data_IF_903312104287
#
_entry.id   IF_903312104287
#
_cell.length_a   1.000
_cell.length_b   1.000
_cell.length_c   1.000
_cell.angle_alpha   90.00
_cell.angle_beta   90.00
_cell.angle_gamma   90.00
#
_symmetry.space_group_name_H-M   'P 1'
#
loop_
_entity.id
_entity.type
_entity.pdbx_description
1 polymer ?
#
# COMPACT_ATOMS: atom_id res chain seq x y z
N UNK A 1 -1.84 17.59 9.82
CA UNK A 1 -1.21 17.17 9.15
C UNK A 1 -1.03 15.47 9.39
N UNK A 2 -2.45 14.80 8.75
CA UNK A 2 -2.47 13.54 8.61
C UNK A 2 -2.35 13.06 7.28
N UNK A 3 -1.98 13.91 6.50
CA UNK A 3 -1.91 13.61 5.18
C UNK A 3 -0.80 12.67 4.52
N UNK A 4 0.53 12.67 5.13
CA UNK A 4 1.67 11.97 5.21
C UNK A 4 1.23 10.52 5.54
N UNK A 5 0.15 9.97 6.34
CA UNK A 5 -0.34 8.82 6.85
C UNK A 5 -1.49 7.84 5.84
N UNK A 6 -1.69 8.79 4.28
CA UNK A 6 -3.19 8.51 4.01
C UNK A 6 -2.28 6.71 2.88
N UNK A 7 -1.22 7.22 2.49
CA UNK A 7 -0.21 6.08 1.67
C UNK A 7 0.10 5.39 1.92
N UNK A 8 1.27 5.69 3.44
CA UNK A 8 1.73 4.47 3.52
C UNK A 8 1.37 3.14 3.72
N UNK A 9 0.42 2.92 4.53
CA UNK A 9 -0.64 1.75 5.18
C UNK A 9 -1.30 0.79 3.83
N UNK A 10 -1.82 1.22 2.71
CA UNK A 10 -2.01 0.70 1.67
C UNK A 10 -0.60 0.40 0.28
N UNK A 11 -0.34 1.26 0.33
CA UNK A 11 1.07 0.95 -0.10
C UNK A 11 1.73 -0.50 0.37
N UNK A 12 2.11 0.30 1.50
CA UNK A 12 3.16 -1.03 1.91
C UNK A 12 2.33 -2.50 2.12
N UNK A 13 1.11 -2.61 1.99
CA UNK A 13 0.15 -3.48 1.39
C UNK A 13 0.59 -4.33 0.03
N UNK A 14 0.02 -3.16 -0.69
CA UNK A 14 0.55 -3.46 -1.49
C UNK A 14 1.94 -4.20 -2.47
N UNK A 15 3.21 -3.59 -1.62
CA UNK A 15 4.63 -3.91 -1.45
C UNK A 15 4.33 -5.45 -1.30
N UNK A 16 3.75 -5.72 -0.71
CA UNK A 16 3.70 -7.19 0.48
C UNK A 16 2.87 -8.17 -0.30
N UNK A 17 1.94 -7.64 -1.13
CA UNK A 17 1.08 -8.33 -2.48
C UNK A 17 1.83 -8.68 -3.47
N UNK A 18 2.42 -7.50 -4.26
CA UNK A 18 3.19 -7.56 -5.38
C UNK A 18 4.58 -8.06 -5.13
N UNK A 19 5.44 -8.36 -4.38
CA UNK A 19 6.72 -8.88 -4.30
C UNK A 19 6.87 -10.68 -3.76
N UNK A 20 5.46 -11.02 -3.89
CA UNK A 20 5.13 -12.00 -2.86
C UNK A 20 5.56 -12.96 -3.74
N UNK A 21 6.16 -14.33 -3.25
CA UNK A 21 6.33 -15.18 -4.21
C UNK A 21 5.29 -16.02 -5.19
N UNK A 22 4.32 -16.10 -4.14
CA UNK A 22 2.95 -17.20 -4.67
C UNK A 22 1.25 -16.26 -4.57
N UNK A 23 1.73 -14.84 -5.01
CA UNK A 23 0.77 -14.16 -4.72
C UNK A 23 -0.29 -14.58 -5.97
N UNK A 24 -1.46 -14.42 -6.27
CA UNK A 24 -2.42 -14.03 -7.31
C UNK A 24 -1.56 -13.38 -9.01
N UNK A 25 -1.72 -13.66 -9.72
CA UNK A 25 -1.18 -13.24 -10.78
C UNK A 25 -0.68 -11.74 -10.29
N UNK A 26 0.89 -11.74 -10.58
CA UNK A 26 1.43 -10.05 -10.13
C UNK A 26 0.32 -9.47 -11.44
N UNK A 27 0.51 -9.45 -12.59
CA UNK A 27 -0.34 -9.44 -13.31
C UNK A 27 -1.99 -8.73 -13.20
N UNK A 28 -2.01 -7.78 -12.66
CA UNK A 28 -3.06 -6.95 -12.74
C UNK A 28 -2.70 -5.61 -11.61
N UNK A 29 -1.60 -5.72 -10.54
CA UNK A 29 -1.30 -4.63 -9.67
C UNK A 29 -0.53 -3.77 -10.64
N UNK A 30 0.40 -3.98 -11.30
CA UNK A 30 1.28 -2.79 -12.47
C UNK A 30 0.61 -3.57 -14.09
N UNK A 31 -0.38 -3.05 -14.71
CA UNK A 31 -0.62 -3.40 -15.64
C UNK A 31 0.26 -2.70 -16.80
N UNK A 32 0.94 -4.01 -17.46
CA UNK A 32 1.69 -3.42 -17.97
C UNK A 32 2.81 -3.19 -18.37
N UNK A 33 3.43 -3.57 -17.08
CA UNK A 33 4.81 -2.89 -16.26
C UNK A 33 6.12 -3.76 -17.20
N UNK A 34 6.00 -4.35 -18.20
CA UNK A 34 7.07 -5.63 -18.74
C UNK A 34 6.75 -4.99 -20.40
N UNK A 35 5.62 -4.13 -20.84
CA UNK A 35 5.60 -4.19 -21.99
C UNK A 35 6.61 -3.49 -22.66
N UNK A 36 7.15 -3.87 -24.28
CA UNK A 36 8.16 -3.13 -24.68
C UNK A 36 7.37 -1.56 -25.03
N UNK A 37 6.27 -0.93 -24.93
CA UNK A 37 5.85 0.42 -25.25
C UNK A 37 6.13 0.92 -23.43
N UNK A 38 7.02 2.03 -23.28
CA UNK A 38 7.09 2.12 -21.96
C UNK A 38 6.15 3.59 -21.44
N UNK A 39 5.65 4.15 -22.25
CA UNK A 39 4.42 4.73 -22.23
C UNK A 39 3.36 4.04 -21.57
N UNK A 40 2.91 2.91 -22.28
CA UNK A 40 2.11 1.95 -21.75
C UNK A 40 2.40 1.28 -20.00
N UNK A 41 3.98 1.58 -19.60
CA UNK A 41 4.19 0.79 -18.25
C UNK A 41 3.56 2.17 -17.57
N UNK A 42 4.14 3.30 -17.63
CA UNK A 42 4.19 4.39 -17.14
C UNK A 42 2.34 4.42 -17.10
N UNK A 43 1.88 4.31 -17.61
CA UNK A 43 -0.09 4.39 -17.88
C UNK A 43 -0.26 3.14 -16.58
N UNK A 44 0.03 2.29 -16.63
CA UNK A 44 0.04 1.38 -15.78
C UNK A 44 -0.10 1.73 -14.18
N UNK A 45 1.30 2.09 -13.76
CA UNK A 45 2.14 2.20 -12.55
C UNK A 45 0.99 3.78 -12.46
N UNK A 46 0.68 5.00 -13.37
CA UNK A 46 0.00 5.76 -12.85
C UNK A 46 -1.72 5.21 -12.35
N UNK A 47 -2.12 4.26 -12.82
CA UNK A 47 -3.24 3.73 -12.78
C UNK A 47 -3.19 2.96 -11.22
N UNK A 48 -1.93 2.05 -10.93
CA UNK A 48 -2.03 1.66 -9.93
C UNK A 48 -1.95 3.33 -8.42
N UNK A 49 -1.08 3.88 -8.91
CA UNK A 49 -0.68 5.34 -7.95
C UNK A 49 -1.94 5.44 -8.03
N UNK A 50 -3.25 5.73 -8.93
CA UNK A 50 -4.54 5.97 -8.52
C UNK A 50 -5.05 5.49 -7.58
N UNK A 51 -5.19 3.85 -7.84
CA UNK A 51 -6.06 3.15 -6.86
C UNK A 51 -5.44 3.38 -5.68
N UNK A 52 -4.30 3.23 -5.22
CA UNK A 52 -3.65 3.33 -4.38
C UNK A 52 -4.06 4.39 -2.89
N UNK A 53 -4.05 5.68 -3.92
CA UNK A 53 -4.61 7.09 -3.53
C UNK A 53 -5.57 7.17 -3.01
N UNK A 54 -6.94 6.60 -3.89
CA UNK A 54 -8.13 6.02 -3.63
C UNK A 54 -8.77 5.19 -2.38
N UNK A 55 -7.70 4.11 -2.11
CA UNK A 55 -7.72 3.45 -0.54
C UNK A 55 -7.78 4.14 -0.05
N UNK A 56 -6.62 4.94 -0.13
CA UNK A 56 -5.97 5.60 1.00
C UNK A 56 -6.96 6.22 1.59
N UNK A 57 -7.71 7.54 0.67
CA UNK A 57 -8.83 8.25 1.00
C UNK A 57 -9.67 7.37 1.69
N UNK A 58 -10.09 6.66 1.27
CA UNK A 58 -11.30 5.73 1.92
C UNK A 58 -10.49 4.93 3.24
N UNK A 59 -9.58 4.62 3.24
CA UNK A 59 -9.50 4.44 4.75
C UNK A 59 -9.38 5.50 5.72
N UNK A 60 -8.81 6.63 5.41
CA UNK A 60 -8.85 7.62 6.26
C UNK A 60 -10.40 8.45 6.53
N UNK A 61 -11.43 8.04 5.42
CA UNK A 61 -13.16 8.37 5.82
C UNK A 61 -13.23 7.20 6.71
N UNK A 62 -13.04 5.82 6.44
CA UNK A 62 -13.75 4.90 7.65
C UNK A 62 -12.82 5.22 8.97
N UNK A 63 -11.64 5.29 9.50
CA UNK A 63 -11.40 6.05 10.29
C UNK A 63 -11.89 7.18 11.26
N UNK A 64 -11.72 8.40 10.48
CA UNK A 64 -12.74 9.43 10.90
C UNK A 64 -14.25 9.25 11.42
N UNK A 65 -15.03 8.17 11.01
CA UNK A 65 -16.40 7.70 11.09
C UNK A 65 -16.41 6.44 12.17
N UNK A 66 -15.21 6.08 12.37
CA UNK A 66 -15.28 5.00 13.89
C UNK A 66 -16.02 4.80 14.56
N UNK A 67 -16.48 6.31 15.22
CA UNK A 67 -17.64 6.27 16.26
C UNK A 67 -18.73 7.22 15.88
N UNK A 68 -19.01 7.20 14.83
CA UNK A 68 -19.99 8.00 13.42
C UNK A 68 -20.95 7.13 13.23
N UNK A 69 -22.23 7.43 12.99
CA UNK A 69 -23.53 6.59 12.46
C UNK A 69 -23.38 6.67 10.68
N UNK A 70 -22.18 6.79 10.26
CA UNK A 70 -21.88 6.62 8.78
C UNK A 70 -21.04 5.29 8.65
N UNK A 71 -21.81 4.56 7.79
CA UNK A 71 -20.57 3.64 7.09
C UNK A 71 -20.05 3.93 5.69
N UNK A 72 -18.97 3.48 5.18
CA UNK A 72 -18.73 3.57 3.90
C UNK A 72 -18.52 1.81 3.60
N UNK A 73 -18.68 1.65 2.25
CA UNK A 73 -18.15 0.83 1.69
C UNK A 73 -17.64 0.66 0.29
N UNK A 74 -16.69 -0.21 0.48
CA UNK A 74 -15.42 -0.41 -0.51
C UNK A 74 -16.16 -1.22 -1.77
N UNK A 75 -16.09 -0.84 -2.84
CA UNK A 75 -16.90 -1.27 -4.10
C UNK A 75 -15.88 -1.52 -5.00
N UNK A 76 -15.03 -2.16 -5.87
CA UNK A 76 -14.26 -2.73 -6.39
C UNK A 76 -14.61 -4.15 -7.29
N UNK A 77 -14.69 -3.84 -8.98
CA UNK A 77 -13.98 -4.85 -9.63
C UNK A 77 -12.75 -5.85 -9.67
N UNK A 78 -11.94 -4.32 -8.73
CA UNK A 78 -10.67 -5.35 -9.35
C UNK A 78 -10.13 -6.32 -8.42
N UNK A 79 -9.82 -7.29 -8.06
CA UNK A 79 -9.78 -8.55 -7.24
C UNK A 79 -8.26 -8.33 -6.01
N UNK A 80 -7.19 -8.10 -7.00
CA UNK A 80 -5.66 -7.53 -6.56
C UNK A 80 -6.48 -6.16 -4.82
N UNK A 81 -6.93 -5.06 -5.67
CA UNK A 81 -7.49 -3.92 -4.83
C UNK A 81 -8.18 -4.49 -3.92
N UNK A 82 -9.38 -5.71 -3.61
CA UNK A 82 -10.15 -6.07 -2.63
C UNK A 82 -9.00 -6.84 -1.62
N UNK A 83 -8.17 -7.61 -2.16
CA UNK A 83 -7.11 -7.98 -1.15
C UNK A 83 -6.44 -7.00 -0.44
N UNK A 84 -5.79 -5.76 -1.32
CA UNK A 84 -5.28 -4.95 -0.80
C UNK A 84 -5.95 -4.40 0.64
N UNK A 85 -7.51 -4.10 0.19
CA UNK A 85 -8.31 -3.58 1.32
C UNK A 85 -8.39 -4.27 2.32
N UNK A 86 -8.55 -5.71 2.17
CA UNK A 86 -8.68 -6.35 3.74
C UNK A 86 -7.33 -6.37 4.14
N UNK A 87 -6.45 -6.67 3.56
CA UNK A 87 -5.58 -6.70 4.73
C UNK A 87 -5.35 -5.11 5.38
N UNK A 88 -5.64 -4.30 4.61
CA UNK A 88 -5.45 -2.59 5.08
C UNK A 88 -6.37 -2.93 6.41
N UNK A 89 -7.72 -3.20 6.14
CA UNK A 89 -8.85 -3.66 7.42
C UNK A 89 -9.20 -4.18 8.19
N UNK A 90 -8.40 -5.46 8.21
CA UNK A 90 -8.17 -6.91 8.74
C UNK A 90 -7.33 -6.62 10.15
N UNK A 91 -6.18 -5.47 9.73
CA UNK A 91 -5.20 -5.60 10.58
C UNK A 91 -5.81 -4.40 11.74
N UNK A 92 -6.70 -3.84 11.76
CA UNK A 92 -7.65 -3.16 12.12
C UNK A 92 -8.47 -3.52 13.89
N UNK A 93 -8.44 -4.45 13.30
CA UNK A 93 -10.17 -5.37 14.03
C UNK A 93 -10.05 -6.45 15.20
N UNK A 94 -9.08 -6.66 15.69
CA UNK A 94 -8.23 -7.69 16.21
C UNK A 94 -7.55 -7.72 17.17
N UNK A 95 -7.28 -6.46 18.85
CA UNK A 95 -6.72 -6.11 19.45
C UNK A 95 -6.00 -7.16 19.99
N UNK A 96 -6.24 -8.50 19.85
CA UNK A 96 -5.02 -9.96 20.60
C UNK A 96 -4.74 -10.88 20.13
N UNK A 97 -4.74 -10.83 18.85
CA UNK A 97 -3.75 -11.18 18.07
C UNK A 97 -2.79 -11.00 17.24
N UNK A 98 -1.24 -11.00 17.67
CA UNK A 98 -0.40 -10.20 16.83
C UNK A 98 -0.22 -11.51 15.54
N UNK A 99 -0.96 -12.82 15.56
CA UNK A 99 -1.46 -13.51 14.32
C UNK A 99 -1.98 -13.31 13.52
N UNK A 100 -2.88 -12.21 13.18
CA UNK A 100 -3.77 -11.96 11.79
C UNK A 100 -2.98 -11.39 10.94
N UNK A 101 -2.21 -10.45 10.88
CA UNK A 101 -1.63 -10.24 9.67
C UNK A 101 -0.37 -10.92 8.89
N UNK A 102 0.22 -11.84 10.00
CA UNK A 102 1.34 -13.03 9.34
C UNK A 102 0.31 -13.67 8.89
N UNK A 103 -0.95 -14.91 9.50
CA UNK A 103 -1.94 -15.46 9.04
C UNK A 103 -2.62 -15.13 7.39
N UNK A 104 -2.39 -13.81 7.56
CA UNK A 104 -3.05 -13.22 6.11
C UNK A 104 -2.03 -13.53 4.96
N UNK A 105 -0.68 -12.77 5.73
CA UNK A 105 0.64 -12.75 4.75
C UNK A 105 1.05 -14.19 3.94
N UNK A 106 0.61 -15.24 5.26
CA UNK A 106 1.13 -17.63 4.77
C UNK A 106 0.54 -17.49 3.36
N UNK A 107 -0.95 -16.86 2.91
CA UNK A 107 -1.57 -17.41 2.06
C UNK A 107 -0.49 -16.95 1.13
N UNK A 108 0.62 -16.04 0.33
CA UNK A 108 1.66 -15.92 -0.13
C UNK A 108 2.93 -15.83 0.00
N UNK A 109 3.08 -15.97 1.13
CA UNK A 109 4.46 -16.08 1.59
C UNK A 109 5.02 -17.31 2.10
N UNK A 110 6.07 -17.30 2.74
CA UNK A 110 6.30 -18.73 3.44
C UNK A 110 6.28 -18.23 4.98
N UNK A 111 6.04 -18.89 5.85
CA UNK A 111 5.59 -18.72 7.69
C UNK A 111 6.63 -17.55 7.84
N UNK A 112 8.20 -18.38 7.77
CA UNK A 112 8.81 -17.68 8.07
C UNK A 112 8.93 -16.02 7.99
N UNK A 113 8.90 -15.67 7.09
CA UNK A 113 8.89 -14.21 5.75
C UNK A 113 7.64 -13.76 6.08
N UNK A 114 6.59 -14.49 5.90
CA UNK A 114 4.74 -13.85 6.75
C UNK A 114 5.43 -13.27 7.96
N UNK A 115 5.97 -14.24 9.07
CA UNK A 115 5.72 -13.56 10.35
C UNK A 115 6.84 -12.04 10.15
N UNK A 116 8.58 -12.45 9.43
CA UNK A 116 9.09 -11.22 9.47
C UNK A 116 8.84 -9.96 8.97
N UNK A 117 8.18 -9.94 8.10
CA UNK A 117 7.20 -8.95 7.13
C UNK A 117 6.38 -8.56 7.90
N UNK A 118 5.17 -9.25 8.89
CA UNK A 118 4.58 -8.18 10.10
C UNK A 118 5.03 -7.63 11.01
N UNK A 119 6.31 -7.94 11.87
CA UNK A 119 6.87 -7.91 12.67
C UNK A 119 7.46 -6.30 11.86
N UNK A 120 8.04 -6.41 10.66
CA UNK A 120 8.45 -5.33 10.37
C UNK A 120 7.47 -3.96 10.27
N UNK A 121 6.55 -4.48 9.45
CA UNK A 121 5.07 -3.59 9.32
C UNK A 121 4.97 -3.01 10.43
N UNK A 122 4.74 -4.03 11.56
CA UNK A 122 4.13 -3.35 13.03
C UNK A 122 5.02 -2.97 13.71
N UNK A 123 6.51 -2.86 13.61
CA UNK A 123 7.53 -2.22 14.35
C UNK A 123 7.78 -0.68 13.17
N UNK A 124 6.97 -0.63 11.75
CA UNK A 124 6.93 0.96 11.28
C UNK A 124 6.03 1.38 11.85
N UNK A 125 4.59 0.82 11.86
CA UNK A 125 3.74 1.63 12.14
C UNK A 125 3.62 1.84 13.55
N UNK A 126 4.32 1.74 14.76
CA UNK A 126 3.97 1.51 15.89
C UNK A 126 5.36 2.94 15.86
N UNK A 127 6.28 3.18 15.20
CA UNK A 127 7.41 3.74 15.32
C UNK A 127 6.90 5.39 14.08
N UNK A 128 5.09 5.20 13.51
CA UNK A 128 4.89 5.96 12.95
C UNK A 128 4.14 7.07 14.51
N UNK A 129 3.33 6.08 14.92
CA UNK A 129 2.70 6.78 16.27
C UNK A 129 3.30 7.49 17.00
N UNK A 130 4.40 7.61 17.08
CA UNK A 130 5.21 8.21 18.28
C UNK A 130 4.68 10.05 17.72
N UNK A 131 3.98 10.32 18.94
CA UNK A 131 3.69 11.81 19.05
C UNK A 131 4.92 12.99 18.55
N UNK A 132 6.41 12.56 19.13
CA UNK A 132 7.24 13.66 18.99
C UNK A 132 8.27 13.55 17.54
N UNK A 133 7.35 12.96 17.26
CA UNK A 133 7.99 12.75 15.13
C UNK A 133 7.88 14.24 14.62
N UNK A 134 7.25 14.89 15.18
CA UNK A 134 6.35 16.33 14.45
C UNK A 134 7.77 17.19 14.08
N UNK A 135 8.74 17.24 14.86
CA UNK A 135 9.84 18.16 14.68
C UNK A 135 10.55 17.98 13.41
N UNK A 136 11.16 17.08 12.76
CA UNK A 136 11.87 16.42 12.11
C UNK A 136 11.94 16.03 10.12
N UNK A 137 10.14 16.41 9.95
CA UNK A 137 10.47 16.94 8.33
C UNK A 137 9.53 17.59 7.78
N UNK A 138 10.48 18.79 8.29
CA UNK A 138 10.03 19.67 6.68
C UNK A 138 10.35 18.60 5.71
N UNK A 139 9.42 18.08 4.97
CA UNK A 139 9.11 17.83 3.60
C UNK A 139 9.37 19.47 2.57
N UNK A 140 10.40 19.18 2.39
CA UNK A 140 10.92 20.48 1.23
C UNK A 140 9.45 20.48 0.29
N UNK A 141 8.81 21.66 0.46
CA UNK A 141 8.10 21.99 -0.90
C UNK A 141 8.17 21.33 -1.97
N UNK A 142 7.28 20.50 -2.92
CA UNK A 142 7.89 19.33 -3.98
C UNK A 142 8.20 18.17 -3.92
N UNK A 143 9.34 17.90 -2.72
CA UNK A 143 9.91 16.66 -2.61
C UNK A 143 8.91 15.49 -2.91
N UNK A 144 7.34 15.14 -3.14
CA UNK A 144 6.85 14.10 -3.84
C UNK A 144 6.79 14.32 -4.98
N UNK A 145 6.64 15.78 -5.81
CA UNK A 145 6.75 15.93 -7.19
C UNK A 145 8.22 15.45 -7.92
N UNK A 146 9.12 15.64 -6.63
CA UNK A 146 10.21 15.44 -7.71
C UNK A 146 10.89 13.97 -7.51
N UNK A 147 9.71 12.81 -6.87
CA UNK A 147 9.92 11.37 -6.06
C UNK A 147 9.22 11.12 -7.71
N UNK A 148 7.90 11.36 -7.74
CA UNK A 148 7.29 10.94 -8.63
C UNK A 148 8.12 11.75 -9.99
N UNK A 149 8.50 12.60 -10.33
CA UNK A 149 9.35 12.64 -12.07
C UNK A 149 10.29 11.55 -11.81
N UNK A 150 11.10 11.23 -10.60
CA UNK A 150 12.45 10.92 -10.36
C UNK A 150 12.00 9.21 -10.85
N UNK A 151 10.66 8.74 -10.39
CA UNK A 151 9.96 7.36 -10.43
C UNK A 151 9.38 7.09 -12.28
N UNK A 152 8.34 8.23 -12.69
CA UNK A 152 8.31 8.00 -14.27
C UNK A 152 9.83 8.29 -14.98
N UNK A 153 10.67 9.09 -14.69
CA UNK A 153 12.04 9.05 -15.55
C UNK A 153 12.54 7.45 -15.97
N UNK A 154 12.23 6.83 -14.48
CA UNK A 154 13.24 5.55 -14.19
C UNK A 154 12.53 4.40 -15.00
N UNK A 155 10.78 4.47 -14.88
CA UNK A 155 10.14 3.71 -15.21
C UNK A 155 10.39 3.80 -17.16
N UNK A 156 10.70 5.15 -17.44
CA UNK A 156 10.67 5.65 -18.90
C UNK A 156 11.67 4.93 -19.57
N UNK A 157 13.05 4.12 -18.84
CA UNK A 157 14.46 4.46 -19.43
C UNK A 157 14.23 2.94 -18.96
N UNK A 158 13.11 2.15 -18.26
CA UNK A 158 13.54 0.88 -17.50
C UNK A 158 13.48 -0.10 -19.14
N UNK A 159 14.53 -0.84 -19.27
CA UNK A 159 14.22 -2.66 -20.42
C UNK A 159 13.90 -3.51 -19.34
N UNK A 160 12.52 -4.16 -19.33
CA UNK A 160 11.89 -5.74 -19.16
C UNK A 160 12.84 -6.20 -19.54
N UNK A 161 13.32 -7.37 -18.51
CA UNK A 161 14.16 -9.08 -19.13
C UNK A 161 13.10 -9.78 -19.10
#
# INVERSE_FOLDING_TARGET
MHRDFIIAGPAAMFACLYFAPNSPPRRGLLKSLRSSDRNRALAGARNAAWDLTHLSDFVERVSKAKNGRTRYVFASLDESLRHIARLVFGTEQNTTEQNDLAGALARWWPEPNAVAIADALQSLFSRMNEPNRQIHRQQTLGFIDEMIVKGEAELLTWQPI
#
